data_IF_155213478086
#
_entry.id   IF_155213478086
#
_cell.length_a   1.000
_cell.length_b   1.000
_cell.length_c   1.000
_cell.angle_alpha   90.00
_cell.angle_beta   90.00
_cell.angle_gamma   90.00
#
_symmetry.space_group_name_H-M   'P 1'
#
loop_
_entity.id
_entity.type
_entity.pdbx_description
1 polymer ?
#
# COMPACT_ATOMS: atom_id res chain seq x y z
N UNK A 1 10.63 5.21 -30.97
CA UNK A 1 9.34 5.41 -30.26
C UNK A 1 9.95 5.16 -28.59
N UNK A 2 9.64 5.61 -27.89
CA UNK A 2 9.59 5.90 -26.26
C UNK A 2 9.25 5.10 -25.49
N UNK A 3 9.51 3.98 -24.74
CA UNK A 3 8.87 3.10 -23.97
C UNK A 3 9.19 3.58 -22.42
N UNK A 4 7.62 3.62 -21.60
CA UNK A 4 7.89 3.82 -20.16
C UNK A 4 7.06 2.74 -19.96
N UNK A 5 7.63 2.66 -18.04
CA UNK A 5 6.88 1.45 -17.54
C UNK A 5 5.57 2.92 -17.01
N UNK A 6 4.51 1.76 -16.85
CA UNK A 6 2.96 2.64 -16.62
C UNK A 6 2.38 1.09 -15.92
N UNK A 7 1.81 1.38 -14.95
CA UNK A 7 0.59 0.77 -14.35
C UNK A 7 -0.65 1.36 -14.14
N UNK A 8 -1.92 0.49 -14.06
CA UNK A 8 -2.92 0.87 -13.75
C UNK A 8 -3.36 2.11 -12.76
N UNK A 9 -2.59 1.50 -11.56
CA UNK A 9 -2.54 2.65 -10.51
C UNK A 9 -1.81 4.16 -10.81
N UNK A 10 -0.81 3.99 -11.52
CA UNK A 10 -0.09 5.27 -12.11
C UNK A 10 -0.62 6.51 -13.67
N UNK A 11 -1.82 5.07 -14.04
CA UNK A 11 -2.72 5.87 -15.17
C UNK A 11 -3.67 6.98 -14.22
N UNK A 12 -4.44 5.87 -12.72
CA UNK A 12 -5.30 6.57 -12.95
C UNK A 12 -5.02 7.42 -11.56
N UNK A 13 -3.66 7.96 -10.90
CA UNK A 13 -3.27 9.32 -10.22
C UNK A 13 -2.57 9.94 -10.69
N UNK A 14 -2.03 9.67 -11.82
CA UNK A 14 -1.26 10.68 -12.34
C UNK A 14 0.20 10.03 -12.48
N UNK A 15 1.27 10.60 -13.25
CA UNK A 15 2.30 9.70 -12.59
C UNK A 15 3.92 10.65 -12.07
N UNK A 16 3.20 12.16 -11.89
CA UNK A 16 3.91 13.05 -10.82
C UNK A 16 3.89 12.80 -9.30
N UNK A 17 2.52 12.31 -8.94
CA UNK A 17 2.29 11.94 -8.02
C UNK A 17 2.03 10.70 -7.79
N UNK A 18 2.23 9.40 -8.72
CA UNK A 18 2.80 8.28 -8.38
C UNK A 18 4.07 7.65 -7.76
N UNK A 19 5.18 8.53 -8.89
CA UNK A 19 6.04 8.54 -8.39
C UNK A 19 6.92 8.94 -7.09
N UNK A 20 5.88 10.47 -6.81
CA UNK A 20 6.31 11.25 -5.33
C UNK A 20 5.44 10.14 -3.82
N UNK A 21 4.32 9.93 -4.40
CA UNK A 21 4.00 8.68 -3.32
C UNK A 21 4.57 7.60 -3.12
N UNK A 22 5.01 6.96 -4.67
CA UNK A 22 5.69 5.56 -4.44
C UNK A 22 7.14 6.27 -3.60
N UNK A 23 7.50 7.32 -3.81
CA UNK A 23 9.31 8.04 -3.34
C UNK A 23 9.00 7.44 -2.01
N UNK A 24 8.30 8.17 -1.00
CA UNK A 24 7.57 8.02 0.38
C UNK A 24 7.55 6.98 0.69
N UNK A 25 6.71 5.93 0.03
CA UNK A 25 6.04 4.63 0.29
C UNK A 25 7.39 3.99 0.16
N UNK A 26 8.76 3.95 -0.77
CA UNK A 26 10.14 3.09 -0.72
C UNK A 26 10.44 3.56 0.56
N UNK A 27 10.76 4.46 1.42
CA UNK A 27 11.55 5.74 2.65
C UNK A 27 11.26 4.94 3.56
N UNK A 28 9.71 5.65 3.96
CA UNK A 28 8.82 4.94 5.02
C UNK A 28 8.09 3.44 5.36
N UNK A 29 7.85 3.23 4.44
CA UNK A 29 6.93 1.57 4.51
C UNK A 29 8.08 0.18 5.50
N UNK A 30 9.40 0.63 4.75
CA UNK A 30 10.05 -0.69 5.32
C UNK A 30 10.14 -0.37 6.82
N UNK A 31 10.32 1.12 6.92
CA UNK A 31 10.85 1.52 8.60
C UNK A 31 9.79 1.11 9.11
N UNK A 32 8.55 1.67 9.01
CA UNK A 32 7.00 1.42 9.34
C UNK A 32 7.18 -0.36 9.81
N UNK A 33 7.34 -1.04 8.50
CA UNK A 33 6.73 -2.19 8.83
C UNK A 33 8.23 -3.07 10.29
N UNK A 34 9.38 -2.22 9.93
CA UNK A 34 10.19 -3.28 11.02
C UNK A 34 9.57 -2.69 12.35
N UNK A 35 9.25 -1.30 12.51
CA UNK A 35 8.68 -0.64 13.90
C UNK A 35 7.41 -1.85 14.44
N UNK A 36 6.99 -2.25 13.50
CA UNK A 36 5.57 -2.94 13.33
C UNK A 36 5.55 -4.55 14.23
N UNK A 37 6.53 -4.93 13.24
CA UNK A 37 7.17 -6.38 13.66
C UNK A 37 7.85 -6.29 15.25
N UNK A 38 8.61 -5.10 15.32
CA UNK A 38 9.11 -5.46 16.53
C UNK A 38 8.27 -4.97 18.15
N UNK A 39 7.25 -3.96 17.19
CA UNK A 39 6.01 -4.00 18.62
C UNK A 39 5.09 -5.06 18.81
N UNK A 40 5.12 -6.15 17.84
CA UNK A 40 4.49 -7.01 17.66
C UNK A 40 4.84 -8.40 18.49
N UNK A 41 6.13 -8.78 17.89
CA UNK A 41 6.92 -9.41 18.95
C UNK A 41 7.09 -8.86 20.55
N UNK A 42 7.41 -7.71 20.85
CA UNK A 42 7.17 -7.21 22.16
C UNK A 42 5.75 -7.15 22.96
N UNK A 43 4.88 -7.10 22.01
CA UNK A 43 3.37 -7.57 22.98
C UNK A 43 3.27 -9.27 22.93
N UNK A 44 4.32 -9.91 22.32
CA UNK A 44 3.99 -11.41 22.88
C UNK A 44 4.08 -12.01 24.77
N UNK A 45 5.55 -10.75 24.61
CA UNK A 45 6.71 -11.76 26.21
C UNK A 45 6.40 -10.09 27.04
N UNK A 46 5.45 -9.17 26.54
CA UNK A 46 4.70 -7.82 27.76
C UNK A 46 3.86 -7.21 27.68
N UNK A 47 2.76 -7.89 28.48
CA UNK A 47 1.83 -6.78 29.01
C UNK A 47 1.20 -5.53 28.75
N UNK A 48 2.42 -4.33 28.94
CA UNK A 48 2.23 -3.21 29.18
C UNK A 48 1.53 -2.26 28.64
N UNK A 49 0.65 -1.86 29.34
CA UNK A 49 -0.45 -1.35 28.77
C UNK A 49 -0.14 0.16 27.28
N UNK A 50 1.38 0.66 27.84
CA UNK A 50 1.90 1.52 26.67
C UNK A 50 1.93 0.64 25.18
N UNK A 51 1.97 -0.61 25.26
CA UNK A 51 2.81 -0.98 24.12
C UNK A 51 1.24 -1.52 23.54
N UNK A 52 0.47 -1.94 24.48
CA UNK A 52 -1.36 -2.05 23.58
C UNK A 52 -1.72 -0.68 23.44
N UNK A 53 -1.67 0.44 23.61
CA UNK A 53 -1.61 1.70 23.75
C UNK A 53 -1.24 2.02 22.25
N UNK A 54 0.07 2.11 22.05
CA UNK A 54 0.67 2.07 20.66
C UNK A 54 0.07 1.05 19.24
N UNK A 55 0.09 -0.35 19.55
CA UNK A 55 -0.58 -1.39 19.04
C UNK A 55 -1.58 -0.68 18.63
N UNK A 56 -2.87 -0.08 19.55
CA UNK A 56 -3.99 0.22 19.20
C UNK A 56 -4.45 1.30 18.30
N UNK A 57 -2.90 2.18 18.09
CA UNK A 57 -2.73 3.79 17.43
C UNK A 57 -2.35 3.25 15.67
N UNK A 58 -1.26 2.51 15.95
CA UNK A 58 -0.63 1.51 14.91
C UNK A 58 -1.61 0.85 13.98
N UNK A 59 -2.73 0.19 14.63
CA UNK A 59 -3.55 -1.42 13.86
C UNK A 59 -4.84 -0.92 13.93
N UNK A 60 -5.34 -1.69 13.13
CA UNK A 60 -6.93 -1.82 13.25
C UNK A 60 -7.34 -0.49 12.09
N UNK A 61 -8.53 0.06 12.36
CA UNK A 61 -8.75 1.24 11.21
C UNK A 61 -8.27 2.69 11.56
N UNK A 62 -7.35 2.78 12.12
CA UNK A 62 -6.58 4.17 12.22
C UNK A 62 -5.91 4.53 10.92
N UNK A 63 -6.00 5.95 11.37
CA UNK A 63 -5.95 6.43 9.59
C UNK A 63 -4.69 6.24 9.23
N UNK A 64 -3.54 6.21 10.51
CA UNK A 64 -2.10 5.51 10.22
C UNK A 64 -2.08 4.00 9.33
N UNK A 65 -2.73 3.18 10.13
CA UNK A 65 -2.88 2.06 8.99
C UNK A 65 -3.39 2.07 7.79
N UNK A 66 -4.00 2.41 7.57
CA UNK A 66 -4.81 2.50 6.12
C UNK A 66 -4.04 3.64 5.30
N UNK A 67 -2.92 4.45 5.89
CA UNK A 67 -2.03 5.12 5.16
C UNK A 67 -0.92 4.03 4.72
N UNK A 68 -0.51 3.18 5.70
CA UNK A 68 0.39 2.43 5.66
C UNK A 68 -0.02 1.23 4.59
N UNK A 69 -0.87 0.87 4.70
CA UNK A 69 -1.74 -0.35 3.57
C UNK A 69 -1.48 0.64 2.01
N UNK A 70 -2.32 1.73 1.75
CA UNK A 70 -2.26 2.40 0.92
C UNK A 70 -0.44 2.42 -0.05
N UNK A 71 0.30 2.53 1.20
CA UNK A 71 1.66 2.90 1.02
C UNK A 71 2.29 1.51 0.60
N UNK A 72 1.89 0.38 1.47
CA UNK A 72 1.92 -0.88 0.93
C UNK A 72 1.71 -1.32 -0.59
N UNK A 73 0.57 -1.32 -1.08
CA UNK A 73 -0.02 -1.47 -2.04
C UNK A 73 0.84 -0.50 -3.06
N UNK A 74 1.11 0.54 -3.11
CA UNK A 74 1.76 1.43 -3.84
C UNK A 74 3.40 0.78 -3.70
N UNK A 75 3.87 0.44 -3.00
CA UNK A 75 5.25 -0.66 -3.31
C UNK A 75 5.27 -1.93 -3.79
N UNK A 76 4.06 -2.17 -3.77
CA UNK A 76 3.59 -3.54 -4.44
C UNK A 76 3.33 -3.89 -5.95
N UNK A 77 2.77 -2.54 -6.29
CA UNK A 77 2.39 -2.08 -7.80
C UNK A 77 3.35 -2.44 -8.54
N UNK A 78 3.41 -3.41 -9.66
CA UNK A 78 4.11 -3.45 -10.75
C UNK A 78 3.38 -2.73 -12.21
N UNK A 79 4.11 -2.05 -12.54
CA UNK A 79 4.07 -0.99 -14.16
C UNK A 79 4.32 -2.52 -15.41
N UNK A 80 3.93 -2.14 -16.82
CA UNK A 80 4.48 -3.03 -17.53
C UNK A 80 4.94 -1.57 -18.74
N UNK A 81 5.93 -2.15 -19.48
CA UNK A 81 6.23 -1.21 -20.09
C UNK A 81 5.68 -0.82 -21.34
N UNK A 82 4.93 0.41 -21.80
CA UNK A 82 4.23 0.94 -22.60
C UNK A 82 5.33 2.30 -23.39
N UNK A 83 4.65 2.20 -24.49
CA UNK A 83 5.17 2.41 -25.58
C UNK A 83 4.71 3.77 -26.21
N UNK A 84 5.26 4.73 -26.04
CA UNK A 84 4.46 6.03 -26.11
C UNK A 84 4.33 6.15 -26.84
N UNK A 85 3.42 7.07 -27.70
CA UNK A 85 2.66 7.74 -28.73
C UNK A 85 3.38 9.21 -28.96
N UNK A 86 3.73 9.55 -29.70
CA UNK A 86 4.27 10.70 -30.17
C UNK A 86 2.90 11.94 -30.51
N UNK A 87 2.62 13.25 -29.99
CA UNK A 87 1.33 13.52 -29.82
C UNK A 87 1.27 14.71 -30.98
N UNK A 88 0.38 15.23 -31.41
CA UNK A 88 0.31 16.18 -32.37
C UNK A 88 0.86 17.41 -32.53
N UNK A 89 1.34 17.50 -30.61
CA UNK A 89 2.29 18.83 -30.25
C UNK A 89 3.58 18.47 -29.98
N UNK A 90 4.07 17.20 -30.24
CA UNK A 90 5.23 16.78 -29.91
C UNK A 90 5.96 16.20 -28.55
N UNK A 91 4.64 15.81 -27.98
CA UNK A 91 4.57 15.49 -26.73
C UNK A 91 4.08 13.74 -26.44
N UNK A 92 5.12 13.08 -25.64
CA UNK A 92 4.12 11.52 -25.29
C UNK A 92 3.49 11.49 -24.74
N UNK A 93 2.77 10.98 -25.23
CA UNK A 93 0.96 10.07 -24.85
C UNK A 93 0.86 9.03 -24.91
N UNK A 94 -0.02 8.65 -24.00
CA UNK A 94 -0.65 7.39 -23.71
C UNK A 94 -1.15 6.39 -25.27
N UNK A 95 -0.47 5.71 -25.90
CA UNK A 95 -1.83 5.11 -26.58
C UNK A 95 -2.90 4.66 -26.28
N UNK A 96 -3.54 5.21 -27.23
CA UNK A 96 -5.47 4.72 -27.50
C UNK A 96 -5.65 3.68 -27.61
N UNK A 97 -4.65 2.69 -27.53
CA UNK A 97 -4.93 1.03 -27.52
C UNK A 97 -3.60 0.63 -26.60
N UNK A 98 -3.92 0.43 -25.50
CA UNK A 98 -3.02 -0.14 -24.59
C UNK A 98 -2.73 -1.43 -24.85
N UNK A 99 -1.07 -2.52 -24.21
CA UNK A 99 -0.81 -3.55 -24.48
C UNK A 99 -1.24 -4.51 -23.83
N UNK A 100 -1.60 -5.69 -24.28
CA UNK A 100 -2.44 -6.83 -23.90
C UNK A 100 -2.03 -6.86 -22.24
N UNK A 101 -0.56 -6.74 -21.96
CA UNK A 101 -0.63 -6.97 -20.91
C UNK A 101 -0.48 -6.08 -19.32
N UNK A 102 -0.50 -4.55 -20.20
CA UNK A 102 -1.62 -3.88 -19.15
C UNK A 102 -2.43 -4.00 -18.54
N UNK A 103 -3.49 -5.49 -18.53
CA UNK A 103 -4.49 -6.09 -18.37
C UNK A 103 -4.18 -6.45 -16.83
N UNK A 104 -2.73 -7.14 -17.03
CA UNK A 104 -2.48 -7.67 -15.38
C UNK A 104 -2.29 -6.38 -14.79
N UNK A 105 -2.05 -5.24 -14.75
CA UNK A 105 -1.66 -4.45 -13.95
C UNK A 105 -2.90 -3.81 -13.17
N UNK A 106 -4.55 -4.25 -14.09
CA UNK A 106 -5.48 -4.09 -13.42
C UNK A 106 -6.16 -5.27 -12.51
N UNK A 107 -5.71 -5.95 -13.21
CA UNK A 107 -5.69 -7.48 -11.92
C UNK A 107 -5.16 -7.24 -10.81
N UNK A 108 -4.03 -6.85 -10.62
CA UNK A 108 -2.70 -6.72 -9.82
C UNK A 108 -3.20 -5.73 -9.16
N UNK A 109 -3.67 -5.42 -9.58
CA UNK A 109 -4.32 -3.50 -8.64
C UNK A 109 -5.49 -3.93 -8.21
N UNK A 110 -6.90 -4.75 -8.26
CA UNK A 110 -7.73 -4.98 -7.70
C UNK A 110 -7.09 -6.03 -6.81
N UNK A 111 -6.24 -7.07 -6.87
CA UNK A 111 -5.56 -8.15 -5.80
C UNK A 111 -5.43 -6.84 -4.47
N UNK A 112 -4.60 -6.32 -5.04
CA UNK A 112 -4.04 -5.77 -4.28
C UNK A 112 -4.52 -4.80 -2.81
N UNK A 113 -5.73 -4.30 -3.62
CA UNK A 113 -7.41 -3.28 -2.92
C UNK A 113 -7.58 -4.89 -2.36
N UNK A 114 -8.07 -5.76 -2.74
CA UNK A 114 -9.21 -6.55 -1.90
C UNK A 114 -7.75 -7.10 -0.35
N UNK A 115 -6.65 -7.31 -1.23
CA UNK A 115 -5.86 -7.37 0.21
C UNK A 115 -5.67 -6.87 1.45
N UNK A 116 -5.59 -5.14 0.74
CA UNK A 116 -5.38 -4.35 1.93
C UNK A 116 -6.48 -3.70 2.53
N UNK A 117 -7.90 -4.19 1.66
CA UNK A 117 -9.15 -4.53 2.96
C UNK A 117 -9.06 -5.48 3.79
N UNK A 118 -8.56 -6.76 3.18
CA UNK A 118 -8.83 -7.84 3.91
C UNK A 118 -7.91 -7.56 5.30
N UNK A 119 -6.37 -7.08 4.92
CA UNK A 119 -5.12 -6.74 6.16
C UNK A 119 -6.24 -5.60 6.96
N UNK A 120 -6.84 -4.49 6.20
CA UNK A 120 -7.72 -3.70 7.43
C UNK A 120 -8.30 -4.56 8.18
N UNK A 121 -9.08 -5.39 8.41
CA UNK A 121 -10.66 -5.91 8.70
C UNK A 121 -9.74 -7.35 9.64
N UNK A 122 -8.64 -7.64 9.29
CA UNK A 122 -8.26 -8.66 10.50
C UNK A 122 -7.55 -8.29 11.10
N UNK A 123 -7.10 -6.77 10.97
CA UNK A 123 -5.99 -5.77 12.43
C UNK A 123 -7.46 -5.60 12.93
N UNK A 124 -8.19 -5.28 12.89
CA UNK A 124 -9.36 -4.64 13.49
C UNK A 124 -9.65 -5.71 14.58
N UNK A 125 -9.69 -7.12 13.75
CA UNK A 125 -10.46 -8.58 14.46
C UNK A 125 -9.41 -8.50 15.43
N UNK A 126 -8.15 -8.64 15.65
CA UNK A 126 -6.88 -8.76 16.45
C UNK A 126 -7.24 -8.05 18.02
N UNK A 127 -7.56 -6.90 17.31
CA UNK A 127 -7.13 -5.34 17.95
C UNK A 127 -8.79 -5.74 19.00
N UNK A 128 -9.77 -6.04 19.29
CA UNK A 128 -11.29 -6.60 19.66
C UNK A 128 -10.60 -7.28 20.44
N UNK A 129 -10.10 -8.84 20.08
CA UNK A 129 -10.05 -10.00 21.32
C UNK A 129 -8.73 -9.28 21.92
N UNK A 130 -7.33 -8.67 21.27
CA UNK A 130 -6.48 -8.04 22.47
C UNK A 130 -6.90 -7.52 23.75
N UNK A 131 -8.31 -6.80 23.30
CA UNK A 131 -8.54 -5.80 23.96
C UNK A 131 -9.34 -5.86 24.70
N UNK A 132 -9.97 -7.11 24.69
CA UNK A 132 -11.06 -8.05 25.26
C UNK A 132 -9.86 -8.99 26.60
N UNK A 133 -8.89 -9.54 26.27
CA UNK A 133 -8.03 -9.92 27.01
C UNK A 133 -7.22 -8.90 28.21
N UNK A 134 -7.36 -7.78 28.06
CA UNK A 134 -6.43 -6.40 28.98
C UNK A 134 -7.54 -6.27 29.80
N UNK A 135 -9.40 -6.72 29.23
CA UNK A 135 -10.09 -5.92 30.00
C UNK A 135 -10.68 -7.26 31.16
N UNK A 136 -9.58 -8.33 31.23
CA UNK A 136 -10.14 -9.52 32.39
C UNK A 136 -9.22 -9.80 32.74
N UNK A 137 -8.09 -9.05 32.58
CA UNK A 137 -6.68 -9.11 33.74
C UNK A 137 -6.71 -7.94 34.44
#
# INVERSE_FOLDING_TARGET
MATRRYSYIKKLIGSQNYEEFRGYAKKFIPIATIILVVLLVLSQFVHWGIVSWLLNLALGTSLLFIAYVLGVILLLDFGVDVEMKEDWNGRLSLPEIMPSNFKNTIIWAYTLLILGIAAIYYSNKYRKIMLLNVKHS
#
